data_IF_110180598014
#
_entry.id   IF_110180598014
#
_cell.length_a   1.000
_cell.length_b   1.000
_cell.length_c   1.000
_cell.angle_alpha   90.00
_cell.angle_beta   90.00
_cell.angle_gamma   90.00
#
_symmetry.space_group_name_H-M   'P 1'
#
loop_
_entity.id
_entity.type
_entity.pdbx_description
1 polymer ?
#
# COMPACT_ATOMS: atom_id res chain seq x y z
N UNK A 1 12.05 -12.31 -25.43
CA UNK A 1 12.60 -13.13 -24.50
C UNK A 1 11.45 -13.86 -23.47
N UNK A 2 11.58 -15.13 -23.49
CA UNK A 2 10.56 -15.90 -23.21
C UNK A 2 10.79 -16.71 -21.82
N UNK A 3 12.23 -16.20 -21.26
CA UNK A 3 12.36 -16.81 -20.63
C UNK A 3 11.89 -15.49 -19.62
N UNK A 4 11.41 -15.80 -18.35
CA UNK A 4 10.16 -15.04 -17.48
C UNK A 4 10.83 -13.70 -17.39
N UNK A 5 11.26 -12.82 -17.80
CA UNK A 5 11.18 -11.76 -17.70
C UNK A 5 13.10 -11.25 -16.23
N UNK A 6 13.32 -12.70 -15.82
CA UNK A 6 14.62 -13.06 -15.17
C UNK A 6 15.47 -12.58 -16.13
N UNK A 7 16.63 -11.73 -15.32
CA UNK A 7 17.43 -11.38 -16.16
C UNK A 7 17.48 -9.82 -16.58
N UNK A 8 17.01 -10.68 -18.28
CA UNK A 8 16.43 -9.23 -19.15
C UNK A 8 16.03 -8.36 -18.89
N UNK A 9 14.32 -9.12 -18.49
CA UNK A 9 13.57 -8.31 -17.96
C UNK A 9 14.09 -7.09 -16.95
N UNK A 10 14.37 -7.85 -16.18
CA UNK A 10 14.91 -6.86 -14.79
C UNK A 10 16.09 -5.92 -15.45
N UNK A 11 17.15 -6.20 -15.85
CA UNK A 11 18.23 -5.51 -16.83
C UNK A 11 17.70 -3.72 -17.54
N UNK A 12 16.53 -4.15 -18.11
CA UNK A 12 15.40 -3.50 -19.18
C UNK A 12 14.60 -2.62 -18.86
N UNK A 13 14.17 -3.14 -17.72
CA UNK A 13 13.07 -2.32 -16.28
C UNK A 13 13.72 -0.88 -15.87
N UNK A 14 13.40 0.07 -16.75
CA UNK A 14 13.84 1.43 -16.56
C UNK A 14 12.64 2.21 -15.82
N UNK A 15 11.64 1.80 -15.74
CA UNK A 15 10.14 2.34 -15.24
C UNK A 15 9.29 1.67 -14.44
N UNK A 16 8.74 2.12 -13.60
CA UNK A 16 7.55 1.10 -12.95
C UNK A 16 6.36 1.81 -12.81
N UNK A 17 5.04 1.71 -13.39
CA UNK A 17 4.08 1.78 -12.96
C UNK A 17 3.32 0.78 -11.97
N UNK A 18 3.10 1.22 -10.87
CA UNK A 18 2.32 0.89 -9.61
C UNK A 18 0.83 0.83 -9.89
N UNK A 19 0.42 -0.11 -10.05
CA UNK A 19 -1.54 -0.11 -9.93
C UNK A 19 -1.90 -0.49 -8.38
N UNK A 20 -2.72 -0.02 -8.10
CA UNK A 20 -3.00 -0.55 -6.83
C UNK A 20 -4.62 -0.46 -6.72
N UNK A 21 -4.99 -1.40 -6.06
CA UNK A 21 -6.43 -1.48 -5.32
C UNK A 21 -6.14 -0.88 -3.98
N UNK A 22 -6.85 0.48 -3.97
CA UNK A 22 -7.22 0.80 -2.18
C UNK A 22 -7.97 0.03 -1.42
N UNK A 23 -7.85 -0.49 -0.58
CA UNK A 23 -8.86 -1.22 0.41
C UNK A 23 -8.19 -1.17 1.86
N UNK A 24 -9.63 -1.38 2.88
CA UNK A 24 -8.94 -2.35 4.00
C UNK A 24 -7.75 -3.40 4.00
N UNK A 25 -6.83 -3.50 4.96
CA UNK A 25 -6.15 -4.23 5.40
C UNK A 25 -6.23 -5.12 7.14
N UNK A 26 -6.26 -6.65 7.28
CA UNK A 26 -6.49 -7.55 8.38
C UNK A 26 -5.35 -6.93 9.14
N UNK A 27 -3.72 -6.54 8.64
CA UNK A 27 -2.49 -6.17 9.54
C UNK A 27 -2.65 -5.03 9.45
N UNK A 28 -2.38 -4.20 8.04
CA UNK A 28 -1.67 -2.51 8.16
C UNK A 28 -2.49 -1.94 8.24
N UNK A 29 -4.23 -1.97 8.03
CA UNK A 29 -5.57 -1.01 8.23
C UNK A 29 -5.83 -1.16 6.81
N UNK A 30 -4.76 -0.58 6.17
CA UNK A 30 -5.17 -0.10 4.88
C UNK A 30 -4.29 -0.99 3.64
N UNK A 31 -4.24 -0.88 2.36
CA UNK A 31 -3.35 -1.13 1.50
C UNK A 31 -3.56 -0.02 0.43
N UNK A 32 -2.62 0.53 0.07
CA UNK A 32 -2.21 1.91 -0.58
C UNK A 32 -0.81 1.57 -1.32
N UNK A 33 -0.53 2.45 -2.47
CA UNK A 33 0.70 2.29 -3.29
C UNK A 33 1.98 2.07 -2.10
N UNK A 34 2.21 2.23 -1.53
CA UNK A 34 3.14 2.00 -0.45
C UNK A 34 3.19 0.51 0.30
N UNK A 35 2.04 0.03 0.62
CA UNK A 35 2.01 -1.90 1.23
C UNK A 35 1.92 -2.26 -0.81
N UNK A 36 1.64 -2.02 -1.59
CA UNK A 36 1.71 -2.86 -2.79
C UNK A 36 2.81 -2.94 -3.42
N UNK A 37 3.87 -1.98 -3.21
CA UNK A 37 5.12 -2.21 -3.25
C UNK A 37 6.10 -2.90 -2.66
N UNK A 38 5.67 -2.42 -1.44
CA UNK A 38 6.61 -3.28 -0.34
C UNK A 38 6.23 -4.43 -0.25
N UNK A 39 5.22 -5.35 0.19
CA UNK A 39 4.96 -6.82 0.15
C UNK A 39 4.81 -6.98 -1.37
N UNK A 40 4.67 -6.39 -3.11
CA UNK A 40 4.68 -7.20 -3.95
C UNK A 40 6.20 -7.15 -4.82
N UNK A 41 6.95 -6.23 -4.12
CA UNK A 41 8.47 -6.45 -4.81
C UNK A 41 9.06 -7.48 -3.88
N UNK A 42 9.03 -7.60 -2.84
CA UNK A 42 9.77 -8.66 -1.62
C UNK A 42 9.66 -9.96 -2.24
N UNK A 43 10.68 -10.81 -2.03
CA UNK A 43 10.97 -12.02 -2.44
C UNK A 43 10.30 -13.07 -1.35
N UNK A 44 9.70 -14.28 -2.04
CA UNK A 44 8.45 -14.71 -1.41
C UNK A 44 9.11 -15.38 -0.55
N UNK A 45 10.49 -15.87 -0.31
CA UNK A 45 11.14 -16.77 0.55
C UNK A 45 11.12 -16.31 1.74
N UNK A 46 12.36 -15.22 1.95
CA UNK A 46 13.03 -14.52 3.29
C UNK A 46 11.81 -13.14 2.67
N UNK A 47 12.22 -11.96 1.89
CA UNK A 47 12.02 -11.11 2.03
C UNK A 47 10.01 -10.48 2.46
N UNK A 48 9.17 -11.47 2.05
CA UNK A 48 7.80 -11.46 2.42
C UNK A 48 7.76 -11.34 4.36
N UNK A 49 8.76 -12.23 4.59
CA UNK A 49 8.85 -12.53 6.50
C UNK A 49 9.64 -11.15 7.13
N UNK A 50 10.55 -10.31 6.09
CA UNK A 50 11.31 -9.52 6.72
C UNK A 50 10.50 -8.33 6.75
N UNK A 51 9.87 -8.22 5.69
CA UNK A 51 8.46 -6.91 5.29
C UNK A 51 7.81 -7.16 6.11
N UNK A 52 7.34 -8.11 7.06
CA UNK A 52 6.39 -8.07 7.82
C UNK A 52 7.21 -8.34 9.46
N UNK A 53 8.45 -7.83 9.16
CA UNK A 53 9.37 -7.86 10.88
C UNK A 53 9.01 -8.67 11.72
N UNK A 54 9.21 -9.94 10.71
CA UNK A 54 9.88 -11.82 10.93
C UNK A 54 11.42 -11.89 11.20
N UNK A 55 11.50 -11.94 12.09
CA UNK A 55 13.29 -12.28 11.70
C UNK A 55 13.05 -13.73 12.21
N UNK A 56 12.22 -14.44 12.36
CA UNK A 56 12.10 -16.11 12.86
C UNK A 56 11.49 -17.41 11.92
N UNK A 57 11.58 -17.45 10.56
CA UNK A 57 10.87 -18.16 9.83
C UNK A 57 10.30 -19.23 10.23
N UNK A 58 10.39 -19.48 11.28
CA UNK A 58 9.47 -20.96 11.64
C UNK A 58 8.54 -19.84 12.24
N UNK A 59 8.76 -18.58 13.24
CA UNK A 59 7.74 -18.26 13.84
C UNK A 59 6.22 -18.31 13.16
N UNK A 60 5.11 -19.22 13.76
CA UNK A 60 3.91 -19.17 13.32
C UNK A 60 2.94 -17.57 13.35
N UNK A 61 2.00 -17.05 12.12
CA UNK A 61 1.91 -16.32 10.98
C UNK A 61 1.20 -15.52 12.22
N UNK A 62 0.17 -16.04 13.08
CA UNK A 62 -0.10 -15.24 14.47
C UNK A 62 0.43 -15.08 15.30
N UNK A 63 1.92 -15.13 15.49
CA UNK A 63 2.47 -14.52 16.18
C UNK A 63 3.66 -13.53 15.63
N UNK A 64 3.16 -12.82 14.28
CA UNK A 64 3.94 -12.18 13.93
C UNK A 64 3.69 -10.97 14.49
N UNK A 65 4.75 -9.85 14.28
CA UNK A 65 4.56 -8.43 14.35
C UNK A 65 3.41 -7.89 13.59
N UNK A 66 2.66 -6.91 14.19
CA UNK A 66 1.85 -6.22 13.33
C UNK A 66 1.89 -4.73 13.54
N UNK A 67 1.23 -3.63 13.85
CA UNK A 67 0.81 -2.57 13.88
C UNK A 67 2.11 -1.36 13.17
N UNK A 68 2.67 -0.99 14.36
CA UNK A 68 3.60 0.04 14.07
C UNK A 68 5.07 -0.71 13.21
N UNK A 69 5.13 -1.63 13.69
CA UNK A 69 6.83 -2.21 13.43
C UNK A 69 6.63 -2.92 11.46
N UNK A 70 5.41 -2.95 11.43
CA UNK A 70 5.00 -3.73 10.38
C UNK A 70 5.01 -2.75 9.52
N UNK A 71 4.54 -1.17 9.68
CA UNK A 71 4.33 -0.28 8.48
C UNK A 71 5.55 -0.12 8.60
N UNK A 72 6.33 0.21 9.33
CA UNK A 72 7.89 0.46 9.44
C UNK A 72 8.93 0.31 8.22
N UNK A 73 8.41 -1.23 8.95
CA UNK A 73 9.34 -2.09 7.99
C UNK A 73 8.87 -2.42 6.46
N UNK A 74 7.34 -1.89 6.49
CA UNK A 74 6.65 -2.12 4.97
C UNK A 74 7.20 -0.71 4.20
N UNK A 75 7.57 0.41 4.86
CA UNK A 75 7.89 1.61 4.48
C UNK A 75 9.52 1.63 3.75
N UNK A 76 10.09 0.56 4.95
CA UNK A 76 11.79 0.40 4.70
C UNK A 76 11.97 -0.18 3.04
N UNK A 77 11.25 -1.93 3.27
CA UNK A 77 10.87 -1.86 1.53
C UNK A 77 10.69 -1.29 0.68
N UNK A 78 9.36 -0.50 0.52
CA UNK A 78 9.02 0.38 -0.57
C UNK A 78 9.88 1.60 -1.00
N UNK A 79 10.38 2.24 0.37
CA UNK A 79 11.82 3.24 -0.26
C UNK A 79 12.47 2.20 -1.23
N UNK A 80 13.64 1.22 -0.50
CA UNK A 80 14.04 0.88 -1.57
C UNK A 80 13.68 0.78 -3.02
N UNK A 81 12.58 0.44 -2.79
CA UNK A 81 12.11 0.41 -4.50
C UNK A 81 11.92 1.45 -4.90
N UNK A 82 11.66 2.56 -4.26
CA UNK A 82 11.41 4.02 -4.59
C UNK A 82 13.07 4.51 -5.10
N UNK A 83 13.68 4.26 -4.01
CA UNK A 83 15.00 4.65 -4.26
C UNK A 83 15.63 4.29 -5.50
N UNK A 84 15.22 2.76 -5.75
CA UNK A 84 16.26 2.44 -6.86
C UNK A 84 15.21 2.69 -8.52
N UNK A 85 14.45 3.14 -8.26
CA UNK A 85 13.51 3.84 -10.17
C UNK A 85 13.96 5.62 -9.61
N UNK A 86 13.40 5.97 -8.64
CA UNK A 86 13.68 7.10 -8.80
C UNK A 86 12.44 8.08 -9.28
N UNK A 87 12.76 8.79 -10.79
CA UNK A 87 11.96 9.97 -10.66
C UNK A 87 11.01 8.73 -12.02
N UNK A 88 11.56 7.62 -12.11
CA UNK A 88 10.83 6.60 -13.38
C UNK A 88 9.72 5.44 -12.46
N UNK A 89 8.85 5.95 -11.55
CA UNK A 89 8.16 5.54 -11.21
C UNK A 89 6.99 6.10 -11.07
N UNK A 90 5.33 6.11 -11.29
CA UNK A 90 4.22 6.50 -10.96
C UNK A 90 3.37 5.68 -10.64
N UNK A 91 2.53 5.82 -9.36
CA UNK A 91 1.37 5.16 -9.04
C UNK A 91 0.33 5.80 -9.02
N UNK A 92 -0.77 4.51 -9.25
CA UNK A 92 -2.18 4.50 -9.00
C UNK A 92 -2.80 3.86 -8.65
N UNK A 93 -3.89 4.60 -7.45
CA UNK A 93 -4.64 4.12 -6.80
C UNK A 93 -5.85 4.24 -7.40
N UNK A 94 -7.04 3.03 -7.59
CA UNK A 94 -7.68 2.94 -7.85
C UNK A 94 -8.81 2.85 -6.53
N UNK A 95 -9.89 3.50 -6.36
CA UNK A 95 -10.48 3.84 -4.97
C UNK A 95 -11.93 3.52 -5.55
N UNK A 96 -12.06 2.54 -5.76
CA UNK A 96 -13.46 1.83 -6.10
C UNK A 96 -13.37 0.16 -5.37
N UNK A 97 -14.79 0.03 -5.20
CA UNK A 97 -15.09 -1.48 -4.96
C UNK A 97 -14.07 -1.27 -3.53
N UNK A 98 -14.23 -0.69 -2.25
CA UNK A 98 -13.03 -0.71 -1.48
C UNK A 98 -13.80 -1.52 -0.20
N UNK A 99 -13.29 -2.97 -0.21
CA UNK A 99 -13.73 -3.54 1.32
C UNK A 99 -12.92 -3.30 2.41
N UNK A 100 -13.21 -3.96 3.35
CA UNK A 100 -12.07 -3.58 4.41
C UNK A 100 -11.48 -4.46 4.59
N UNK A 101 -11.34 -5.90 3.95
CA UNK A 101 -10.52 -6.30 3.35
C UNK A 101 -9.56 -6.87 2.29
N UNK A 102 -8.75 -7.58 2.26
CA UNK A 102 -7.38 -7.00 1.62
C UNK A 102 -7.85 -8.31 0.64
N UNK A 103 -7.53 -8.22 -0.84
CA UNK A 103 -7.88 -8.66 -2.41
C UNK A 103 -7.69 -10.09 -1.58
N UNK A 104 -6.29 -10.42 -1.11
CA UNK A 104 -5.94 -11.72 -0.55
C UNK A 104 -6.79 -12.79 0.00
N UNK A 105 -7.68 -12.11 0.48
CA UNK A 105 -8.95 -12.71 1.40
C UNK A 105 -9.71 -13.64 0.26
N UNK A 106 -9.95 -13.01 -0.55
CA UNK A 106 -10.94 -13.61 -2.00
C UNK A 106 -12.27 -13.72 -1.80
N UNK A 107 -12.78 -15.13 -1.87
CA UNK A 107 -14.05 -14.95 -2.28
C UNK A 107 -15.05 -14.65 -0.42
N UNK A 108 -13.80 -14.66 0.79
CA UNK A 108 -14.63 -14.37 1.73
C UNK A 108 -14.08 -13.12 2.13
N UNK A 109 -13.95 -12.05 1.20
CA UNK A 109 -13.60 -10.66 1.83
C UNK A 109 -15.27 -9.87 1.57
N UNK A 110 -15.46 -9.24 2.74
CA UNK A 110 -16.39 -8.54 3.25
C UNK A 110 -17.18 -7.54 1.70
N UNK A 111 -18.24 -7.41 1.95
CA UNK A 111 -18.30 -6.67 0.38
C UNK A 111 -18.24 -5.17 1.32
N UNK A 112 -17.75 -4.38 -0.15
CA UNK A 112 -17.66 -3.10 -0.04
C UNK A 112 -19.21 -2.27 0.41
N UNK A 113 -18.73 -1.58 1.67
CA UNK A 113 -19.84 -0.54 1.91
C UNK A 113 -19.61 0.34 1.35
N UNK A 114 -18.59 1.26 1.30
CA UNK A 114 -18.55 2.78 0.96
C UNK A 114 -17.77 2.95 -0.33
N UNK A 115 -18.96 3.78 -0.82
CA UNK A 115 -19.06 3.87 -2.43
C UNK A 115 -17.93 4.37 -3.30
N UNK A 116 -17.84 4.07 -4.45
CA UNK A 116 -16.67 4.44 -5.16
C UNK A 116 -16.07 6.25 -5.29
N UNK A 117 -14.97 6.18 -5.00
CA UNK A 117 -14.50 7.24 -5.20
C UNK A 117 -13.92 7.67 -6.70
N UNK A 118 -13.07 6.82 -6.88
CA UNK A 118 -12.09 7.18 -8.41
C UNK A 118 -11.29 7.00 -8.29
N UNK A 119 -10.00 7.19 -9.11
CA UNK A 119 -8.97 6.76 -9.56
C UNK A 119 -8.03 8.24 -9.03
N UNK A 120 -6.75 8.17 -8.36
CA UNK A 120 -5.66 8.75 -8.21
C UNK A 120 -4.68 8.70 -9.11
N UNK A 121 -3.65 9.56 -9.42
CA UNK A 121 -2.41 9.07 -10.14
C UNK A 121 -1.68 10.02 -9.40
N UNK A 122 -0.05 10.22 -9.13
CA UNK A 122 0.82 11.25 -8.82
C UNK A 122 2.24 10.30 -8.88
N UNK A 123 3.08 10.69 -8.89
CA UNK A 123 4.72 10.84 -8.79
C UNK A 123 5.23 10.61 -7.47
N UNK A 124 4.15 10.70 -6.68
CA UNK A 124 4.92 10.77 -5.01
C UNK A 124 3.62 10.12 -4.57
N UNK A 125 4.71 8.90 -3.87
CA UNK A 125 4.20 7.94 -2.89
C UNK A 125 2.89 8.30 -1.87
N UNK A 126 3.66 8.96 -1.13
CA UNK A 126 3.59 9.74 0.38
C UNK A 126 1.83 10.62 -0.32
N UNK A 127 2.36 11.17 -1.07
CA UNK A 127 1.21 11.91 -1.36
C UNK A 127 -0.25 11.49 -1.99
N UNK A 128 -0.12 10.15 -2.96
CA UNK A 128 -1.01 9.59 -3.06
C UNK A 128 -1.65 8.97 -2.17
N UNK A 129 -0.79 8.11 -1.46
CA UNK A 129 -1.68 7.37 -0.29
C UNK A 129 -2.39 8.68 0.58
N UNK A 130 -1.42 9.60 1.06
CA UNK A 130 -2.32 10.57 2.26
C UNK A 130 -3.73 10.84 1.29
N UNK A 131 -3.72 11.38 0.10
CA UNK A 131 -4.92 11.52 -0.77
C UNK A 131 -5.85 10.52 -0.85
N UNK A 132 -5.61 9.49 -0.85
CA UNK A 132 -6.46 8.45 -0.61
C UNK A 132 -7.30 8.22 0.46
N UNK A 133 -6.48 8.31 1.42
CA UNK A 133 -7.21 8.07 3.00
C UNK A 133 -7.79 9.19 2.94
N UNK A 134 -7.16 10.74 2.85
CA UNK A 134 -8.46 11.98 3.04
C UNK A 134 -9.19 11.92 2.28
N UNK A 135 -9.72 11.61 1.05
CA UNK A 135 -10.91 11.12 0.21
C UNK A 135 -11.85 10.02 0.66
N UNK A 136 -11.08 8.83 1.29
CA UNK A 136 -11.76 8.10 2.39
C UNK A 136 -12.30 9.14 3.57
N UNK A 137 -11.48 9.54 4.16
CA UNK A 137 -12.07 10.29 5.27
C UNK A 137 -13.07 11.33 5.24
N UNK A 138 -12.93 12.12 4.09
CA UNK A 138 -14.12 13.06 3.63
C UNK A 138 -15.46 12.38 3.43
N UNK A 139 -15.55 11.24 3.11
CA UNK A 139 -17.56 10.69 2.77
C UNK A 139 -17.78 10.60 4.08
N UNK A 140 -19.44 10.78 4.16
CA UNK A 140 -20.28 11.01 4.84
C UNK A 140 -19.66 9.73 6.29
N UNK A 141 -19.85 9.77 7.37
CA UNK A 141 -19.45 9.22 8.72
C UNK A 141 -20.72 7.39 8.26
N UNK A 142 -22.00 7.30 7.61
CA UNK A 142 -22.36 5.79 7.53
C UNK A 142 -21.74 5.25 6.63
N UNK A 143 -21.08 5.96 5.28
CA UNK A 143 -20.40 5.24 4.05
C UNK A 143 -19.09 4.90 4.37
N UNK A 144 -18.09 5.25 5.33
CA UNK A 144 -16.96 5.26 5.65
C UNK A 144 -16.73 4.65 6.90
N UNK A 145 -17.63 4.58 7.81
CA UNK A 145 -17.45 3.74 9.04
C UNK A 145 -16.78 2.58 9.00
N UNK A 146 -16.85 1.47 7.99
CA UNK A 146 -16.31 0.41 8.25
C UNK A 146 -14.63 0.47 8.10
N UNK A 147 -14.70 0.78 7.10
CA UNK A 147 -13.65 0.88 6.67
C UNK A 147 -12.41 1.93 7.01
N UNK A 148 -12.83 3.19 7.84
CA UNK A 148 -12.21 4.00 8.71
C UNK A 148 -12.10 3.47 10.27
N UNK A 149 -13.00 2.20 10.75
CA UNK A 149 -12.39 1.53 11.57
C UNK A 149 -11.53 0.62 11.68
N UNK A 150 -11.56 -0.29 10.71
CA UNK A 150 -10.29 -0.86 9.86
C UNK A 150 -9.31 -0.05 10.17
N UNK A 151 -8.53 0.85 9.57
CA UNK A 151 -8.18 1.88 9.12
C UNK A 151 -7.40 2.44 10.57
N UNK A 152 -8.26 2.37 11.86
CA UNK A 152 -8.31 3.13 13.03
C UNK A 152 -7.53 2.22 13.93
N UNK A 153 -8.14 0.88 13.74
CA UNK A 153 -8.13 -0.18 14.87
C UNK A 153 -6.58 -1.05 14.63
N UNK A 154 -6.16 -1.15 13.35
CA UNK A 154 -4.78 -1.14 12.48
C UNK A 154 -3.67 -0.39 13.28
N UNK A 155 -4.31 0.72 13.47
CA UNK A 155 -3.31 2.17 13.37
C UNK A 155 -2.83 2.36 12.02
N UNK A 156 -3.59 1.98 10.95
CA UNK A 156 -3.04 2.02 9.92
C UNK A 156 -2.19 3.32 9.05
N UNK A 157 -3.15 4.77 10.09
CA UNK A 157 -2.34 6.00 9.45
C UNK A 157 -0.47 5.93 9.86
N UNK A 158 -0.17 5.01 10.42
CA UNK A 158 1.15 4.71 10.99
C UNK A 158 1.84 5.22 9.65
N UNK A 159 1.15 4.26 8.86
CA UNK A 159 2.22 4.11 7.45
C UNK A 159 2.42 5.21 6.86
N UNK A 160 1.56 6.46 6.62
CA UNK A 160 1.98 8.03 6.54
C UNK A 160 3.09 8.28 7.22
N UNK A 161 2.99 7.82 8.32
CA UNK A 161 4.48 8.54 9.16
C UNK A 161 5.22 7.78 8.97
N UNK A 162 5.37 6.75 8.66
CA UNK A 162 6.67 5.90 8.68
C UNK A 162 7.14 6.63 7.21
N UNK A 163 6.52 7.07 6.07
CA UNK A 163 6.83 7.34 4.64
C UNK A 163 7.36 8.90 5.13
N UNK A 164 6.77 9.63 5.52
CA UNK A 164 7.17 11.13 6.27
C UNK A 164 8.69 10.57 6.46
N UNK A 165 9.13 9.97 8.15
CA UNK A 165 9.82 10.43 8.34
C UNK A 165 11.24 9.88 7.69
N UNK A 166 11.11 8.59 6.70
CA UNK A 166 12.25 8.08 5.42
C UNK A 166 12.38 9.29 4.58
N UNK A 167 11.16 10.42 4.47
CA UNK A 167 11.74 11.38 3.08
C UNK A 167 11.11 10.57 1.89
N UNK A 168 9.97 9.96 1.87
CA UNK A 168 9.46 9.13 0.60
C UNK A 168 8.91 9.98 -0.05
N UNK A 169 8.46 11.62 0.17
CA UNK A 169 7.66 12.58 0.03
C UNK A 169 6.56 13.10 0.46
N UNK A 170 5.74 13.82 0.30
CA UNK A 170 4.65 14.87 0.91
C UNK A 170 3.46 14.41 1.42
N UNK A 171 3.73 15.17 2.26
CA UNK A 171 1.72 14.62 2.84
C UNK A 171 1.23 15.84 2.21
N UNK A 172 1.78 16.90 1.99
CA UNK A 172 0.73 17.82 1.90
C UNK A 172 1.25 17.99 0.05
N UNK A 173 -0.26 18.28 -0.61
CA UNK A 173 -0.43 18.08 -2.21
C UNK A 173 -1.83 18.58 -2.43
N UNK A 174 -1.93 18.78 -3.73
CA UNK A 174 -2.86 19.53 -4.99
C UNK A 174 -3.55 18.36 -5.59
N UNK A 175 -4.74 18.57 -5.17
CA UNK A 175 -6.18 17.51 -5.81
C UNK A 175 -6.31 18.18 -7.35
N UNK A 176 -5.92 17.60 -8.25
CA UNK A 176 -6.36 18.07 -9.50
C UNK A 176 -7.02 17.36 -10.44
N UNK A 177 -8.61 17.58 -10.48
CA UNK A 177 -9.30 16.61 -11.18
C UNK A 177 -9.59 17.20 -12.40
N UNK A 178 -9.27 15.66 -13.09
CA UNK A 178 -9.13 15.70 -15.01
C UNK A 178 -10.82 14.88 -15.64
N UNK A 179 -11.09 15.77 -16.14
CA UNK A 179 -12.35 15.30 -16.68
C UNK A 179 -12.42 14.05 -17.32
#
# INVERSE_FOLDING_TARGET
DVAPSRGLGDVYKRQMLVLTHFKGHAMGGFGGSMKNIAIGCADGRIGKQQVHAVSDVNLPWDQWPGKEMLMETMAESAKAVCDYFGKKIVFINVLRRMSVDCDCAGTSAAEPTIPDIGILASTDILAIDQASVDLVYGRPAAEKHDLVERIESRRGLHQLTAMKALGMGNDQYDLITVP
#
